data_IF_035499541826
#
_entry.id   IF_035499541826
#
_cell.length_a   1.000
_cell.length_b   1.000
_cell.length_c   1.000
_cell.angle_alpha   90.00
_cell.angle_beta   90.00
_cell.angle_gamma   90.00
#
_symmetry.space_group_name_H-M   'P 1'
#
loop_
_entity.id
_entity.type
_entity.pdbx_description
1 polymer ?
#
# COMPACT_ATOMS: atom_id res chain seq x y z
N UNK A 1 -41.73 33.11 -16.36
CA UNK A 1 -40.90 33.51 -15.09
C UNK A 1 -41.97 33.20 -13.78
N UNK A 2 -41.44 31.72 -13.26
CA UNK A 2 -42.23 31.21 -12.48
C UNK A 2 -41.88 31.58 -11.32
N UNK A 3 -42.66 32.09 -10.06
CA UNK A 3 -42.00 31.83 -8.64
C UNK A 3 -41.46 31.02 -7.74
N UNK A 4 -40.63 30.86 -7.63
CA UNK A 4 -39.63 29.66 -6.65
C UNK A 4 -40.16 30.30 -5.42
N UNK A 5 -40.98 29.39 -5.13
CA UNK A 5 -41.64 29.54 -3.24
C UNK A 5 -40.60 29.41 -2.55
N UNK A 6 -39.96 30.95 -1.56
CA UNK A 6 -39.02 30.32 -0.89
C UNK A 6 -39.49 29.62 0.46
N UNK A 7 -38.59 28.83 1.26
CA UNK A 7 -38.81 28.50 2.20
C UNK A 7 -38.52 29.24 3.93
N UNK A 8 -39.52 29.61 4.22
CA UNK A 8 -38.92 30.88 5.70
C UNK A 8 -39.10 30.09 6.60
N UNK A 9 -37.91 30.06 7.34
CA UNK A 9 -38.03 29.25 8.88
C UNK A 9 -38.23 30.42 9.76
N UNK A 10 -39.55 30.95 10.06
CA UNK A 10 -39.94 31.71 11.17
C UNK A 10 -39.86 30.87 12.45
N UNK A 11 -39.26 31.05 13.47
CA UNK A 11 -39.44 30.84 15.07
C UNK A 11 -40.08 31.61 15.41
N UNK A 12 -42.00 31.88 16.13
CA UNK A 12 -42.12 32.64 16.58
C UNK A 12 -41.94 32.02 18.35
N UNK A 13 -41.36 32.54 18.80
CA UNK A 13 -41.50 32.28 20.50
C UNK A 13 -41.78 33.07 21.28
N UNK A 14 -43.14 33.30 21.38
CA UNK A 14 -44.35 33.70 22.46
C UNK A 14 -43.84 33.35 23.76
N UNK A 15 -43.51 33.78 24.40
CA UNK A 15 -42.82 33.58 26.18
C UNK A 15 -44.43 33.46 27.30
N UNK A 16 -44.93 32.61 27.32
CA UNK A 16 -45.49 32.33 28.37
C UNK A 16 -46.62 30.92 28.40
N UNK A 17 -45.68 30.25 29.18
CA UNK A 17 -46.69 29.21 30.13
C UNK A 17 -47.40 27.88 29.29
N UNK A 18 -46.19 26.65 29.71
CA UNK A 18 -47.01 25.15 29.80
C UNK A 18 -47.09 24.46 28.91
N UNK A 19 -46.76 23.56 29.16
CA UNK A 19 -47.01 22.26 28.07
C UNK A 19 -46.24 22.23 26.26
N UNK A 20 -45.31 21.44 26.16
CA UNK A 20 -44.13 21.56 25.16
C UNK A 20 -45.02 20.96 23.86
N UNK A 21 -45.06 22.18 23.59
CA UNK A 21 -45.41 22.51 21.53
C UNK A 21 -43.90 22.08 20.78
N UNK A 22 -43.93 20.90 20.51
CA UNK A 22 -42.89 20.92 19.45
C UNK A 22 -42.69 21.76 18.39
N UNK A 23 -41.63 21.99 17.75
CA UNK A 23 -41.59 22.71 16.72
C UNK A 23 -42.07 22.44 15.63
N UNK A 24 -43.12 23.56 15.06
CA UNK A 24 -44.01 23.19 13.90
C UNK A 24 -43.06 23.86 12.80
N UNK A 25 -43.06 22.80 11.68
CA UNK A 25 -42.43 23.68 10.40
C UNK A 25 -43.91 23.92 9.28
N UNK A 26 -44.22 25.28 9.21
CA UNK A 26 -45.25 25.03 7.94
C UNK A 26 -44.73 25.06 6.42
N UNK A 27 -45.33 23.87 5.82
CA UNK A 27 -45.09 23.56 4.39
C UNK A 27 -45.93 24.32 3.56
N UNK A 28 -45.40 25.26 2.53
CA UNK A 28 -46.70 25.81 1.58
C UNK A 28 -47.39 27.13 2.24
N UNK A 29 -46.73 28.21 2.91
CA UNK A 29 -47.03 29.20 3.49
C UNK A 29 -47.64 30.28 2.19
N UNK A 30 -48.82 30.76 2.20
CA UNK A 30 -49.83 31.41 1.25
C UNK A 30 -50.64 30.44 -0.14
N UNK A 31 -50.54 29.32 0.18
CA UNK A 31 -50.99 28.70 -0.88
C UNK A 31 -52.28 27.82 -0.05
N UNK A 32 -52.99 27.48 -0.55
CA UNK A 32 -54.50 26.98 0.31
C UNK A 32 -54.24 25.44 0.55
N UNK A 33 -53.02 24.99 0.50
CA UNK A 33 -52.84 23.37 0.86
C UNK A 33 -51.22 23.85 2.21
N UNK A 34 -51.83 24.49 3.12
CA UNK A 34 -51.11 24.67 3.91
C UNK A 34 -50.94 23.19 4.88
N UNK A 35 -50.15 22.49 5.42
CA UNK A 35 -50.21 21.93 6.67
C UNK A 35 -49.41 22.15 7.16
N UNK A 36 -49.39 22.22 8.68
CA UNK A 36 -48.71 22.21 9.65
C UNK A 36 -48.19 20.85 10.01
N UNK A 37 -46.76 20.61 9.99
CA UNK A 37 -45.87 19.10 10.00
C UNK A 37 -45.16 19.12 11.42
N UNK A 38 -45.10 18.63 12.05
CA UNK A 38 -43.94 18.67 12.65
C UNK A 38 -42.43 18.77 12.59
N UNK A 39 -41.79 19.19 12.93
CA UNK A 39 -40.24 19.35 12.35
C UNK A 39 -39.83 17.79 12.40
N UNK A 40 -40.29 16.95 13.64
CA UNK A 40 -39.93 15.22 13.51
C UNK A 40 -40.60 14.81 12.53
N UNK A 41 -41.74 14.93 11.98
CA UNK A 41 -42.48 14.29 10.85
C UNK A 41 -41.42 14.84 9.35
N UNK A 42 -41.10 16.12 9.26
CA UNK A 42 -40.28 16.56 8.34
C UNK A 42 -38.68 15.94 8.46
N UNK A 43 -38.48 15.81 9.53
CA UNK A 43 -36.86 15.35 9.32
C UNK A 43 -37.06 13.47 9.20
N UNK A 44 -38.58 12.63 9.62
CA UNK A 44 -38.58 11.33 9.43
C UNK A 44 -38.83 11.37 7.57
N UNK A 45 -39.46 12.21 7.24
CA UNK A 45 -39.80 12.42 5.56
C UNK A 45 -38.29 12.47 5.19
N UNK A 46 -37.65 13.57 5.68
CA UNK A 46 -36.57 13.64 5.26
C UNK A 46 -35.24 12.83 5.41
N UNK A 47 -35.38 11.80 6.13
CA UNK A 47 -34.74 11.00 6.72
C UNK A 47 -34.99 9.44 5.55
N UNK A 48 -36.49 9.89 5.48
CA UNK A 48 -36.99 8.47 4.36
C UNK A 48 -36.67 8.66 2.91
N UNK A 49 -36.21 9.68 2.65
CA UNK A 49 -36.15 10.84 1.23
C UNK A 49 -35.00 10.63 0.84
N UNK A 50 -33.79 10.70 2.06
CA UNK A 50 -32.65 10.97 2.25
C UNK A 50 -31.96 9.15 2.41
N UNK A 51 -32.52 7.86 2.69
CA UNK A 51 -32.62 6.94 3.01
C UNK A 51 -30.90 6.77 3.68
N UNK A 52 -31.30 6.23 5.33
CA UNK A 52 -29.95 6.06 5.47
C UNK A 52 -28.93 4.98 4.58
N UNK A 53 -28.13 4.90 3.84
CA UNK A 53 -27.57 4.07 3.18
C UNK A 53 -25.98 4.00 4.44
N UNK A 54 -25.93 2.89 4.33
CA UNK A 54 -25.28 2.44 5.11
C UNK A 54 -23.71 2.02 4.52
N UNK A 55 -22.50 2.08 4.91
CA UNK A 55 -21.51 1.90 3.67
C UNK A 55 -20.64 0.72 4.63
N UNK A 56 -20.06 -0.53 4.24
CA UNK A 56 -19.10 -1.61 4.34
C UNK A 56 -17.95 -1.31 3.62
N UNK A 57 -16.56 -1.20 3.92
CA UNK A 57 -15.73 -1.04 3.41
C UNK A 57 -14.29 -2.29 3.83
N UNK A 58 -13.84 -2.78 2.91
CA UNK A 58 -12.96 -4.12 2.90
C UNK A 58 -11.49 -3.53 2.05
N UNK A 59 -10.32 -3.52 3.00
CA UNK A 59 -9.03 -2.88 2.29
C UNK A 59 -7.84 -4.29 2.59
N UNK A 60 -7.12 -3.91 1.09
CA UNK A 60 -6.71 -5.72 0.74
C UNK A 60 -5.06 -5.21 0.88
N UNK A 61 -4.03 -5.98 0.93
CA UNK A 61 -2.96 -5.41 1.24
C UNK A 61 -2.19 -6.42 0.43
N UNK A 62 -2.37 -7.16 -0.58
CA UNK A 62 -1.95 -8.65 -1.28
C UNK A 62 -1.17 -7.55 -2.92
N UNK A 63 -0.43 -8.44 -3.13
CA UNK A 63 0.68 -7.99 -4.53
C UNK A 63 0.06 -8.15 -5.60
N UNK A 64 -1.59 -7.76 -5.77
CA UNK A 64 -1.89 -7.89 -7.41
C UNK A 64 -0.82 -7.40 -8.47
N UNK A 65 -1.01 -8.07 -9.36
CA UNK A 65 -0.81 -8.30 -10.30
C UNK A 65 -2.21 -7.84 -11.58
N UNK A 66 -2.65 -6.87 -11.94
CA UNK A 66 -3.75 -6.76 -12.35
C UNK A 66 -3.39 -6.28 -14.00
N UNK A 67 -3.93 -6.41 -15.32
CA UNK A 67 -4.04 -6.46 -16.51
C UNK A 67 -5.68 -5.83 -16.48
N UNK A 68 -5.70 -5.44 -18.05
CA UNK A 68 -6.96 -5.06 -18.59
C UNK A 68 -7.71 -5.86 -18.16
N UNK A 69 -7.44 -7.58 -18.53
CA UNK A 69 -8.22 -8.25 -19.11
C UNK A 69 -9.38 -8.56 -17.55
N UNK A 70 -8.59 -8.69 -16.34
CA UNK A 70 -8.99 -8.78 -15.00
C UNK A 70 -10.06 -8.09 -14.70
N UNK A 71 -10.05 -6.71 -15.20
CA UNK A 71 -10.90 -5.58 -14.83
C UNK A 71 -12.00 -5.85 -15.68
N UNK A 72 -11.76 -6.37 -17.10
CA UNK A 72 -12.78 -6.83 -17.80
C UNK A 72 -13.74 -8.28 -16.92
N UNK A 73 -13.10 -9.09 -16.23
CA UNK A 73 -13.34 -10.08 -15.39
C UNK A 73 -14.25 -9.52 -14.37
N UNK A 74 -13.68 -8.68 -13.90
CA UNK A 74 -14.51 -8.12 -12.67
C UNK A 74 -15.92 -7.41 -13.11
N UNK A 75 -16.14 -6.90 -14.07
CA UNK A 75 -17.25 -5.85 -15.01
C UNK A 75 -18.02 -6.95 -14.89
N UNK A 76 -18.15 -8.43 -15.52
CA UNK A 76 -18.53 -9.23 -15.68
C UNK A 76 -19.27 -9.90 -14.60
N UNK A 77 -18.29 -10.32 -13.33
CA UNK A 77 -18.49 -11.39 -12.23
C UNK A 77 -19.94 -9.95 -11.49
N UNK A 78 -19.18 -8.86 -11.55
CA UNK A 78 -20.35 -8.16 -10.65
C UNK A 78 -21.77 -7.67 -11.52
N UNK A 79 -21.69 -7.80 -12.98
CA UNK A 79 -22.83 -7.52 -13.72
C UNK A 79 -23.52 -8.84 -13.67
N UNK A 80 -23.01 -9.98 -13.59
CA UNK A 80 -23.71 -11.38 -13.18
C UNK A 80 -24.58 -11.55 -11.67
N UNK A 81 -23.42 -10.45 -10.85
CA UNK A 81 -23.72 -10.76 -9.36
C UNK A 81 -25.31 -10.06 -9.45
N UNK A 82 -25.62 -8.76 -9.91
CA UNK A 82 -26.61 -8.31 -9.85
C UNK A 82 -27.91 -8.61 -10.79
N UNK A 83 -27.56 -9.36 -11.79
CA UNK A 83 -28.66 -10.25 -12.79
C UNK A 83 -29.33 -11.19 -11.90
N UNK A 84 -28.88 -11.15 -10.91
CA UNK A 84 -29.77 -12.20 -9.64
C UNK A 84 -31.08 -11.52 -8.70
N UNK A 85 -31.02 -9.71 -9.22
CA UNK A 85 -32.12 -8.68 -8.51
C UNK A 85 -32.59 -8.36 -9.41
N UNK A 86 -33.94 -7.60 -8.83
CA UNK A 86 -34.77 -6.77 -9.96
C UNK A 86 -33.88 -5.15 -10.05
N UNK A 87 -33.21 -5.42 -10.99
CA UNK A 87 -32.19 -3.61 -11.12
C UNK A 87 -33.23 -3.06 -12.27
N UNK A 88 -33.50 -2.32 -11.63
CA UNK A 88 -34.52 -1.18 -12.93
C UNK A 88 -33.54 -0.47 -13.48
N UNK A 89 -32.11 -0.06 -12.88
CA UNK A 89 -31.27 0.90 -13.43
C UNK A 89 -29.67 0.61 -12.98
N UNK A 90 -28.99 0.41 -14.07
CA UNK A 90 -27.29 0.11 -13.60
C UNK A 90 -26.97 1.56 -14.69
N UNK A 91 -25.55 1.56 -13.80
CA UNK A 91 -24.64 2.56 -14.77
C UNK A 91 -23.08 2.37 -13.80
N UNK A 92 -22.20 2.12 -14.75
CA UNK A 92 -20.79 2.21 -14.27
C UNK A 92 -19.93 2.99 -14.86
N UNK A 93 -19.01 3.46 -13.71
CA UNK A 93 -18.01 4.67 -14.23
C UNK A 93 -16.76 3.64 -14.05
N UNK A 94 -15.89 4.26 -14.50
CA UNK A 94 -14.01 4.17 -14.43
C UNK A 94 -13.70 5.22 -14.14
N UNK A 95 -12.58 5.71 -13.14
CA UNK A 95 -11.77 6.95 -13.37
C UNK A 95 -10.20 5.92 -13.09
N UNK A 96 -9.55 6.77 -13.96
CA UNK A 96 -8.04 6.65 -13.67
C UNK A 96 -7.06 7.66 -13.34
N UNK A 97 -6.66 7.53 -12.34
CA UNK A 97 -5.70 8.28 -11.88
C UNK A 97 -4.11 8.00 -11.94
N UNK A 98 -3.43 9.28 -12.83
CA UNK A 98 -2.13 9.09 -12.98
C UNK A 98 -1.25 9.37 -11.94
N UNK A 99 0.03 9.28 -12.05
CA UNK A 99 1.12 9.86 -11.49
C UNK A 99 1.00 11.29 -11.35
N UNK A 100 1.07 11.79 -12.34
CA UNK A 100 1.36 13.44 -12.69
C UNK A 100 -0.05 14.32 -12.81
N UNK A 101 -0.92 13.70 -11.70
CA UNK A 101 -2.40 14.49 -11.42
C UNK A 101 -3.29 14.13 -12.37
N UNK A 102 -3.19 13.74 -13.29
CA UNK A 102 -4.24 13.67 -14.25
C UNK A 102 -5.26 12.99 -13.89
N UNK A 103 -6.29 12.67 -14.46
CA UNK A 103 -7.52 12.21 -14.50
C UNK A 103 -8.27 11.82 -14.88
N UNK A 104 -8.81 10.80 -15.57
CA UNK A 104 -9.73 10.41 -16.61
C UNK A 104 -10.78 9.65 -16.17
N UNK A 105 -11.93 10.54 -16.70
CA UNK A 105 -13.18 9.58 -16.00
C UNK A 105 -14.04 9.28 -17.74
N UNK A 106 -14.57 7.56 -17.59
CA UNK A 106 -15.28 7.14 -18.48
C UNK A 106 -16.88 7.16 -17.58
N UNK A 107 -17.37 7.59 -18.51
CA UNK A 107 -19.06 7.34 -17.99
C UNK A 107 -19.64 5.81 -18.34
N UNK A 108 -19.02 5.31 -18.88
CA UNK A 108 -19.29 3.08 -18.92
C UNK A 108 -18.43 2.54 -19.14
N UNK A 109 -18.33 1.28 -19.00
CA UNK A 109 -17.60 0.39 -18.88
C UNK A 109 -16.95 0.12 -20.42
N UNK A 110 -17.72 0.22 -21.77
CA UNK A 110 -17.39 -0.17 -22.78
C UNK A 110 -16.27 1.38 -23.51
N UNK A 111 -16.59 2.73 -22.53
CA UNK A 111 -15.70 3.71 -23.09
C UNK A 111 -14.51 3.44 -22.46
N UNK A 112 -14.48 2.80 -21.49
CA UNK A 112 -12.90 2.17 -20.33
C UNK A 112 -12.78 0.89 -21.97
N UNK A 113 -12.83 0.53 -22.19
CA UNK A 113 -12.52 -0.50 -22.96
C UNK A 113 -12.18 -0.15 -24.13
N UNK A 114 -12.79 1.20 -24.71
CA UNK A 114 -12.45 1.92 -25.64
C UNK A 114 -10.91 2.68 -25.43
N UNK A 115 -10.24 2.69 -24.04
CA UNK A 115 -9.62 3.50 -23.59
C UNK A 115 -8.29 3.31 -24.81
N UNK A 116 -7.26 4.26 -25.03
CA UNK A 116 -6.15 3.87 -25.39
C UNK A 116 -5.15 3.83 -24.62
N UNK A 117 -4.46 2.58 -24.70
CA UNK A 117 -3.27 1.86 -23.90
C UNK A 117 -2.09 3.19 -24.26
N UNK A 118 -2.02 3.25 -25.08
CA UNK A 118 -0.95 4.13 -25.57
C UNK A 118 -0.28 5.30 -24.87
N UNK A 119 -0.95 5.52 -24.13
CA UNK A 119 -0.57 6.86 -23.18
C UNK A 119 0.78 6.37 -22.37
N UNK A 120 1.73 7.23 -21.97
CA UNK A 120 3.32 7.06 -21.63
C UNK A 120 2.93 7.46 -20.29
N UNK A 121 1.95 7.75 -19.59
CA UNK A 121 1.93 8.32 -18.20
C UNK A 121 1.46 6.84 -17.39
N UNK A 122 2.50 6.36 -16.33
CA UNK A 122 2.03 5.33 -15.67
C UNK A 122 0.70 5.59 -14.62
N UNK A 123 0.20 4.53 -14.28
CA UNK A 123 -1.70 4.95 -13.78
C UNK A 123 -0.65 4.41 -11.98
N UNK A 124 -1.60 5.16 -11.27
CA UNK A 124 -1.40 5.14 -9.73
C UNK A 124 -2.51 4.49 -9.16
N UNK A 125 -3.79 4.67 -10.03
CA UNK A 125 -4.92 3.83 -9.08
C UNK A 125 -6.21 3.75 -9.89
N UNK A 126 -6.90 3.18 -10.22
CA UNK A 126 -8.07 3.23 -10.71
C UNK A 126 -9.28 2.39 -9.88
N UNK A 127 -10.64 3.61 -10.11
CA UNK A 127 -11.35 3.16 -9.03
C UNK A 127 -13.11 2.80 -10.20
N UNK A 128 -13.35 1.94 -9.97
CA UNK A 128 -14.48 1.30 -10.91
C UNK A 128 -15.59 1.41 -10.07
N UNK A 129 -17.03 2.58 -10.35
CA UNK A 129 -18.15 2.55 -9.20
C UNK A 129 -18.97 2.10 -9.81
N UNK A 130 -19.81 1.45 -9.21
CA UNK A 130 -20.93 0.93 -9.97
C UNK A 130 -21.97 1.42 -9.07
N UNK A 131 -23.47 1.65 -9.54
CA UNK A 131 -24.51 2.53 -8.98
C UNK A 131 -25.83 1.33 -9.54
N UNK A 132 -26.21 0.91 -8.64
CA UNK A 132 -27.50 -0.19 -9.08
C UNK A 132 -28.39 0.31 -8.19
N UNK A 133 -29.66 0.43 -9.23
CA UNK A 133 -31.16 0.60 -8.57
C UNK A 133 -31.91 -0.54 -8.51
N UNK A 134 -32.02 -1.40 -7.20
CA UNK A 134 -32.80 -2.58 -6.82
C UNK A 134 -33.70 -1.98 -6.06
N UNK A 135 -34.85 -3.31 -6.68
CA UNK A 135 -36.40 -2.67 -6.04
C UNK A 135 -36.44 -4.28 -5.31
N UNK A 136 -36.61 -3.89 -3.59
CA UNK A 136 -36.43 -4.96 -3.30
C UNK A 136 -37.87 -5.72 -2.43
N UNK A 137 -38.07 -6.76 -2.44
CA UNK A 137 -39.07 -7.57 -2.65
C UNK A 137 -40.11 -7.34 -1.40
N UNK A 138 -39.43 -6.84 0.21
CA UNK A 138 -39.98 -6.75 0.96
C UNK A 138 -41.18 -5.20 1.36
N UNK A 139 -40.02 -3.99 0.66
CA UNK A 139 -40.68 -3.03 0.80
C UNK A 139 -41.28 -2.57 -0.68
N UNK A 140 -40.62 -2.59 -1.56
CA UNK A 140 -41.87 -2.44 -2.85
C UNK A 140 -41.13 -1.41 -3.30
N UNK A 141 -39.93 -0.38 -3.23
CA UNK A 141 -39.25 0.77 -3.23
C UNK A 141 -38.26 0.29 -3.70
N UNK A 142 -37.82 1.49 -4.87
CA UNK A 142 -36.08 1.22 -5.22
C UNK A 142 -35.24 1.65 -4.49
N UNK A 143 -34.16 1.19 -4.04
CA UNK A 143 -33.22 1.38 -3.78
C UNK A 143 -31.98 1.53 -3.90
N UNK A 144 -31.08 2.75 -4.13
CA UNK A 144 -29.39 2.78 -4.47
C UNK A 144 -28.67 2.01 -3.45
N UNK A 145 -27.60 1.09 -4.52
CA UNK A 145 -26.60 1.00 -4.25
C UNK A 145 -25.00 1.28 -5.06
N UNK A 146 -24.04 1.89 -4.08
CA UNK A 146 -22.92 2.51 -4.65
C UNK A 146 -21.84 0.80 -4.19
N UNK A 147 -21.58 0.64 -5.35
CA UNK A 147 -20.23 -0.56 -5.10
C UNK A 147 -18.90 0.28 -5.63
N UNK A 148 -18.08 0.77 -5.27
CA UNK A 148 -16.86 1.24 -5.14
C UNK A 148 -15.49 0.37 -5.28
N UNK A 149 -14.77 -0.07 -6.05
CA UNK A 149 -13.30 -0.96 -6.13
C UNK A 149 -12.41 0.01 -6.58
N UNK A 150 -11.60 0.06 -5.71
CA UNK A 150 -10.21 1.15 -5.95
C UNK A 150 -8.99 -0.21 -5.63
N UNK A 151 -8.13 -0.04 -7.24
CA UNK A 151 -7.13 -0.76 -7.47
C UNK A 151 -6.07 0.26 -7.07
N UNK A 152 -4.67 0.29 -6.63
CA UNK A 152 -3.86 1.02 -6.84
C UNK A 152 -2.47 0.31 -7.43
N UNK A 153 -1.93 0.69 -7.67
CA UNK A 153 -0.59 0.54 -8.35
C UNK A 153 0.69 0.44 -7.45
N UNK A 154 0.68 -0.10 -6.48
CA UNK A 154 2.45 0.34 -5.42
C UNK A 154 3.29 0.56 -5.71
N UNK A 155 3.96 0.07 -7.35
CA UNK A 155 4.89 0.98 -8.11
C UNK A 155 4.66 2.09 -8.18
N UNK A 156 3.82 2.43 -9.29
CA UNK A 156 3.72 3.85 -9.26
C UNK A 156 3.59 4.90 -8.35
N UNK A 157 3.15 4.44 -6.63
CA UNK A 157 2.98 5.06 -5.75
C UNK A 157 4.17 5.49 -5.00
N UNK A 158 5.27 3.93 -4.99
CA UNK A 158 6.35 4.06 -4.67
C UNK A 158 7.62 5.44 -5.15
N UNK A 159 7.05 5.05 -6.47
CA UNK A 159 7.60 5.54 -7.48
C UNK A 159 7.62 7.14 -7.65
N UNK A 160 6.08 7.42 -7.39
CA UNK A 160 5.84 9.05 -7.31
C UNK A 160 6.52 9.39 -5.73
N UNK A 161 6.37 8.88 -4.56
CA UNK A 161 7.06 9.08 -3.35
C UNK A 161 8.36 9.03 -3.54
N UNK A 162 9.57 8.65 -4.14
CA UNK A 162 10.52 8.58 -4.46
C UNK A 162 11.42 9.58 -5.18
N UNK A 163 10.68 10.18 -5.86
CA UNK A 163 10.93 11.44 -6.74
C UNK A 163 10.36 12.61 -5.89
N UNK A 164 9.17 13.00 -4.99
CA UNK A 164 8.76 13.91 -4.20
C UNK A 164 9.63 14.31 -3.37
N UNK A 165 10.79 13.16 -2.63
CA UNK A 165 11.28 12.94 -1.30
C UNK A 165 12.48 13.41 -1.61
N UNK A 166 13.72 14.39 -1.21
CA UNK A 166 14.94 14.52 -1.46
C UNK A 166 15.79 12.95 -0.45
N UNK A 167 15.01 12.63 0.45
CA UNK A 167 15.88 11.77 1.60
C UNK A 167 14.92 10.15 1.24
N UNK A 168 15.81 9.24 1.33
CA UNK A 168 15.29 7.72 1.01
C UNK A 168 13.73 7.58 2.06
N UNK A 169 12.88 7.59 1.63
CA UNK A 169 11.57 6.88 1.63
C UNK A 169 11.30 6.05 2.99
N UNK A 170 11.23 6.62 4.59
CA UNK A 170 11.13 5.80 5.82
C UNK A 170 10.23 4.85 5.59
N UNK A 171 10.99 3.80 6.17
CA UNK A 171 10.10 2.50 6.13
C UNK A 171 8.91 2.59 6.23
N UNK A 172 8.43 3.29 7.51
CA UNK A 172 7.11 3.46 7.80
C UNK A 172 5.65 4.07 6.58
N UNK A 173 6.43 4.45 6.07
CA UNK A 173 5.37 5.06 4.99
C UNK A 173 5.48 4.41 3.45
N UNK A 174 6.47 3.51 3.17
CA UNK A 174 6.17 2.53 2.43
C UNK A 174 5.20 1.23 3.00
N UNK A 175 5.18 1.09 4.20
CA UNK A 175 4.05 0.69 4.75
C UNK A 175 2.54 1.27 4.67
N UNK A 176 2.35 2.33 4.65
CA UNK A 176 0.89 3.28 4.36
C UNK A 176 0.46 2.75 2.73
N UNK A 177 1.56 2.88 2.45
CA UNK A 177 1.35 2.38 0.47
C UNK A 177 1.11 0.99 0.07
N UNK A 178 1.01 0.16 1.09
CA UNK A 178 0.82 -1.29 0.96
C UNK A 178 -0.58 -1.21 0.45
N UNK A 179 -1.52 -0.69 0.16
CA UNK A 179 -3.18 -1.00 0.44
C UNK A 179 -2.89 -0.55 -1.26
N UNK A 180 -3.38 -2.03 -1.83
CA UNK A 180 -3.34 -2.24 -3.54
C UNK A 180 -5.02 -2.31 -3.63
N UNK A 181 -6.10 -2.64 -3.00
CA UNK A 181 -7.36 -2.59 -3.01
C UNK A 181 -7.80 -2.23 -1.99
N UNK A 182 -9.02 -1.30 -1.97
CA UNK A 182 -10.38 -0.46 -1.06
C UNK A 182 -11.22 -0.84 -1.75
N UNK A 183 -12.00 -1.65 -1.30
CA UNK A 183 -13.55 -2.05 -1.92
C UNK A 183 -14.70 -1.49 -0.61
N UNK A 184 -15.58 -0.65 -1.13
CA UNK A 184 -16.53 0.11 -0.32
C UNK A 184 -18.03 -0.20 -1.15
N UNK A 185 -18.62 -0.68 -0.51
CA UNK A 185 -20.30 -0.81 -0.91
C UNK A 185 -21.19 -0.09 0.71
N UNK A 186 -21.35 0.82 -0.42
CA UNK A 186 -22.90 1.68 -0.28
C UNK A 186 -24.29 1.10 -0.23
N UNK A 187 -24.94 0.68 0.45
CA UNK A 187 -26.07 -0.28 0.46
C UNK A 187 -27.27 0.35 1.56
N UNK A 188 -28.38 -0.78 1.46
CA UNK A 188 -29.50 -0.64 2.57
C UNK A 188 -29.93 -1.54 3.09
N UNK A 189 -29.54 -2.60 2.19
CA UNK A 189 -29.66 -4.09 2.83
C UNK A 189 -28.17 -4.33 2.42
N UNK A 190 -27.70 -4.88 3.61
CA UNK A 190 -26.84 -5.64 3.99
C UNK A 190 -26.49 -7.46 3.44
N UNK A 191 -27.21 -7.42 3.19
CA UNK A 191 -27.19 -8.78 2.66
C UNK A 191 -26.72 -9.00 1.02
N UNK A 192 -27.64 -7.79 0.52
CA UNK A 192 -27.02 -7.66 -0.78
C UNK A 192 -25.48 -6.43 -0.72
N UNK A 193 -25.22 -6.06 -0.03
CA UNK A 193 -24.29 -5.84 0.25
C UNK A 193 -22.85 -6.76 0.52
N UNK A 194 -23.22 -7.52 1.15
CA UNK A 194 -22.11 -9.01 1.86
C UNK A 194 -22.45 -9.58 0.69
N UNK A 195 -23.27 -9.71 -0.28
CA UNK A 195 -22.90 -10.61 -1.75
C UNK A 195 -21.89 -10.16 -2.56
N UNK A 196 -22.30 -8.99 -2.61
CA UNK A 196 -21.34 -8.04 -3.47
C UNK A 196 -20.00 -7.84 -3.17
N UNK A 197 -19.85 -7.41 -1.80
CA UNK A 197 -18.73 -7.63 -0.97
C UNK A 197 -17.55 -8.96 -1.97
N UNK A 198 -18.43 -9.95 -1.04
CA UNK A 198 -17.86 -12.04 -1.28
C UNK A 198 -17.46 -11.85 -3.11
N UNK A 199 -18.23 -11.04 -3.63
CA UNK A 199 -17.42 -11.42 -5.26
C UNK A 199 -16.82 -10.49 -5.69
N UNK A 200 -16.88 -9.72 -5.35
CA UNK A 200 -15.08 -8.88 -5.51
C UNK A 200 -14.31 -9.39 -4.56
N UNK A 201 -14.10 -9.74 -3.75
CA UNK A 201 -13.18 -11.24 -2.71
C UNK A 201 -12.43 -12.12 -3.37
N UNK A 202 -14.01 -12.88 -4.57
CA UNK A 202 -13.60 -13.90 -4.69
C UNK A 202 -12.86 -13.49 -6.29
N UNK A 203 -13.21 -12.31 -6.55
CA UNK A 203 -12.24 -12.29 -7.95
C UNK A 203 -10.92 -12.06 -7.45
N UNK A 204 -10.83 -10.67 -6.12
CA UNK A 204 -9.62 -10.58 -5.87
C UNK A 204 -8.49 -11.77 -5.37
N UNK A 205 -9.00 -12.91 -5.23
CA UNK A 205 -8.81 -14.14 -4.91
C UNK A 205 -8.40 -14.72 -6.08
N UNK A 206 -8.67 -14.66 -7.32
CA UNK A 206 -8.51 -14.86 -8.38
C UNK A 206 -7.47 -14.34 -9.83
N UNK A 207 -7.11 -13.43 -8.83
CA UNK A 207 -6.22 -12.57 -9.87
C UNK A 207 -5.11 -13.06 -9.47
N UNK A 208 -3.84 -12.62 -10.79
CA UNK A 208 -2.35 -13.09 -10.03
C UNK A 208 -2.06 -12.61 -8.91
N UNK A 209 -1.04 -13.05 -8.06
CA UNK A 209 -0.49 -12.48 -7.44
C UNK A 209 1.38 -12.95 -7.48
N UNK A 210 2.14 -11.88 -7.13
CA UNK A 210 3.52 -12.17 -6.70
C UNK A 210 3.71 -13.08 -6.11
N UNK A 211 4.38 -14.25 -6.38
CA UNK A 211 4.45 -15.02 -5.15
C UNK A 211 6.19 -15.08 -5.28
N UNK A 212 6.98 -14.36 -4.29
CA UNK A 212 7.89 -14.76 -3.62
C UNK A 212 7.76 -15.39 -2.70
N UNK A 213 9.04 -16.45 -2.51
CA UNK A 213 9.39 -17.51 -2.05
C UNK A 213 9.25 -17.64 -0.68
N UNK A 214 8.59 -18.00 0.54
CA UNK A 214 8.20 -17.99 2.09
C UNK A 214 9.51 -17.92 2.52
N UNK A 215 10.87 -18.39 2.10
CA UNK A 215 12.26 -17.79 2.68
C UNK A 215 12.83 -16.59 2.80
N UNK A 216 12.36 -15.94 1.14
CA UNK A 216 12.85 -14.80 0.88
C UNK A 216 11.86 -13.50 1.70
N UNK A 217 10.81 -13.89 1.78
CA UNK A 217 9.79 -12.90 2.60
C UNK A 217 10.58 -13.20 3.93
N UNK A 218 10.90 -14.46 4.84
CA UNK A 218 11.48 -14.53 5.52
C UNK A 218 12.57 -13.76 5.92
N UNK A 219 13.71 -13.89 4.90
CA UNK A 219 15.10 -13.03 5.07
C UNK A 219 14.74 -11.57 4.70
N UNK A 220 14.31 -10.84 4.22
CA UNK A 220 13.81 -9.75 3.76
C UNK A 220 13.23 -8.92 5.39
N UNK A 221 12.47 -9.97 5.99
CA UNK A 221 11.77 -9.55 7.34
C UNK A 221 12.28 -9.43 8.57
N UNK A 222 13.85 -10.35 8.47
CA UNK A 222 15.13 -10.83 9.27
C UNK A 222 16.32 -9.79 8.76
N UNK A 223 16.16 -8.74 7.84
CA UNK A 223 17.04 -8.63 7.09
C UNK A 223 17.94 -7.42 8.27
N UNK A 224 17.13 -7.09 9.36
CA UNK A 224 17.74 -6.26 10.43
C UNK A 224 18.90 -6.90 11.00
N UNK A 225 18.61 -8.27 11.28
CA UNK A 225 19.50 -9.07 11.49
C UNK A 225 21.36 -9.24 10.98
N UNK A 226 20.70 -8.65 9.65
CA UNK A 226 22.24 -8.72 8.70
C UNK A 226 23.49 -8.24 9.43
N UNK A 227 23.37 -7.09 9.84
CA UNK A 227 24.48 -5.90 10.42
C UNK A 227 25.24 -6.74 11.25
N UNK A 228 24.13 -7.46 13.00
CA UNK A 228 24.80 -7.79 13.40
C UNK A 228 25.26 -9.82 13.58
N UNK A 229 25.08 -9.77 13.11
CA UNK A 229 25.39 -11.25 12.11
C UNK A 229 26.60 -11.17 11.21
N UNK A 230 26.70 -10.41 10.70
CA UNK A 230 28.09 -9.87 9.97
C UNK A 230 29.25 -9.10 11.14
N UNK A 231 28.97 -8.75 11.75
CA UNK A 231 29.71 -7.60 12.43
C UNK A 231 30.35 -9.18 13.93
N UNK A 232 29.48 -9.97 14.30
CA UNK A 232 30.08 -11.27 15.05
C UNK A 232 30.59 -11.97 14.44
N UNK A 233 30.44 -12.12 13.29
CA UNK A 233 31.13 -13.36 12.38
C UNK A 233 32.12 -12.63 11.71
N UNK A 234 32.55 -11.80 11.72
CA UNK A 234 33.90 -10.94 11.10
C UNK A 234 34.87 -10.86 12.56
N UNK A 235 34.36 -10.57 13.59
CA UNK A 235 34.57 -10.40 15.20
C UNK A 235 35.22 -11.74 15.46
N UNK A 236 34.76 -12.90 14.95
CA UNK A 236 34.51 -14.17 15.55
C UNK A 236 36.28 -14.60 14.57
N UNK A 237 36.34 -14.44 13.20
CA UNK A 237 37.15 -14.57 12.54
C UNK A 237 38.57 -13.92 12.78
N UNK A 238 38.37 -12.72 12.82
CA UNK A 238 39.31 -12.01 12.99
C UNK A 238 40.11 -12.20 14.65
N UNK A 239 39.79 -12.52 15.28
CA UNK A 239 39.82 -13.27 16.80
C UNK A 239 40.33 -14.99 16.11
N UNK A 240 40.40 -15.79 15.25
CA UNK A 240 40.63 -17.16 14.88
C UNK A 240 42.32 -16.68 14.66
N UNK A 241 41.80 -15.50 13.51
CA UNK A 241 43.43 -15.19 12.58
C UNK A 241 44.34 -14.53 13.94
N UNK A 242 44.18 -14.03 14.71
CA UNK A 242 45.03 -13.01 15.90
C UNK A 242 45.59 -14.53 17.02
N UNK A 243 44.50 -15.49 17.08
CA UNK A 243 45.47 -17.07 17.55
C UNK A 243 46.00 -17.19 17.01
N UNK A 244 46.16 -17.85 15.77
CA UNK A 244 47.01 -18.33 14.30
C UNK A 244 48.40 -17.85 14.37
N UNK A 245 48.14 -16.40 14.67
CA UNK A 245 49.37 -15.40 13.88
C UNK A 245 50.18 -15.02 15.49
N UNK A 246 49.89 -15.68 16.53
CA UNK A 246 49.90 -15.02 18.11
C UNK A 246 51.51 -15.37 18.01
N UNK A 247 51.75 -16.86 17.68
CA UNK A 247 53.08 -17.63 17.51
C UNK A 247 54.23 -16.97 16.90
N UNK A 248 53.45 -16.54 15.51
CA UNK A 248 54.85 -15.56 14.81
C UNK A 248 55.28 -14.68 15.46
N UNK A 249 54.32 -13.93 16.23
CA UNK A 249 55.40 -12.30 17.06
C UNK A 249 55.25 -12.86 18.17
N UNK A 250 54.86 -13.76 18.93
CA UNK A 250 55.76 -13.95 20.55
C UNK A 250 56.08 -14.94 20.32
N UNK A 251 57.32 -14.99 19.71
CA UNK A 251 58.59 -16.07 20.24
C UNK A 251 58.77 -16.57 21.61
N UNK A 252 59.52 -17.49 21.27
CA UNK A 252 59.89 -18.25 22.82
C UNK A 252 61.04 -17.16 23.74
N UNK A 253 61.28 -16.08 22.61
CA UNK A 253 62.24 -15.39 23.84
C UNK A 253 61.83 -13.88 23.85
N UNK A 254 60.71 -14.12 23.62
CA UNK A 254 59.97 -12.78 23.46
C UNK A 254 59.69 -11.66 24.71
N UNK A 255 60.02 -10.51 24.97
CA UNK A 255 59.73 -9.69 26.05
C UNK A 255 58.43 -9.37 26.08
N UNK A 256 57.63 -9.12 27.37
CA UNK A 256 56.86 -8.78 27.94
C UNK A 256 56.08 -7.36 26.84
N UNK A 257 57.11 -7.08 26.64
CA UNK A 257 56.61 -5.39 25.40
C UNK A 257 56.09 -6.30 24.45
N UNK A 258 56.59 -6.95 23.91
CA UNK A 258 55.92 -7.54 22.37
C UNK A 258 54.86 -8.27 22.28
N UNK A 259 54.62 -8.88 23.66
CA UNK A 259 53.09 -9.99 24.13
C UNK A 259 52.21 -8.75 24.29
N UNK A 260 52.54 -7.69 24.83
CA UNK A 260 51.84 -6.74 25.58
C UNK A 260 51.28 -5.86 23.97
N UNK A 261 52.23 -5.39 23.10
CA UNK A 261 51.85 -4.59 21.78
C UNK A 261 51.42 -5.24 20.75
N UNK A 262 51.26 -7.00 20.75
CA UNK A 262 50.34 -7.57 19.72
C UNK A 262 49.20 -7.62 20.44
N UNK A 263 48.86 -7.98 21.94
CA UNK A 263 47.73 -7.68 22.28
C UNK A 263 46.95 -6.81 21.91
N UNK A 264 47.64 -5.42 21.77
CA UNK A 264 46.60 -4.18 22.28
C UNK A 264 46.41 -3.87 20.43
N UNK A 265 47.28 -3.87 19.38
CA UNK A 265 47.73 -4.21 18.22
C UNK A 265 46.13 -5.36 17.92
N UNK A 266 46.02 -6.22 18.25
CA UNK A 266 45.14 -7.56 18.10
C UNK A 266 43.60 -6.87 18.13
N UNK A 267 43.70 -5.91 19.22
CA UNK A 267 42.24 -5.80 19.86
C UNK A 267 41.62 -4.38 19.00
N UNK A 268 42.89 -3.60 19.09
CA UNK A 268 42.26 -2.54 18.06
C UNK A 268 42.28 -2.80 16.51
N UNK A 269 42.58 -4.16 15.92
CA UNK A 269 42.69 -4.47 14.52
C UNK A 269 40.68 -5.48 14.80
N UNK A 270 40.68 -6.03 15.70
CA UNK A 270 39.67 -6.57 16.03
C UNK A 270 38.94 -5.62 16.21
N UNK A 271 38.58 -4.67 16.75
CA UNK A 271 37.48 -3.73 16.80
C UNK A 271 37.37 -2.70 15.68
N UNK A 272 38.21 -2.41 14.79
CA UNK A 272 37.99 -2.20 13.68
C UNK A 272 37.35 -2.80 12.39
N UNK A 273 37.78 -4.08 12.34
CA UNK A 273 37.18 -4.95 11.25
C UNK A 273 35.81 -5.11 11.79
N UNK A 274 35.50 -5.29 13.25
CA UNK A 274 34.29 -4.95 13.86
C UNK A 274 33.60 -4.22 14.15
N UNK A 275 33.81 -2.68 13.38
CA UNK A 275 33.43 -1.57 13.30
C UNK A 275 32.93 -1.62 11.38
N UNK A 276 33.24 -2.22 10.80
CA UNK A 276 33.93 -1.94 9.32
C UNK A 276 32.30 -2.63 8.93
N UNK A 277 32.79 -4.26 9.19
CA UNK A 277 31.66 -5.44 9.01
C UNK A 277 30.06 -5.04 9.08
N UNK A 278 30.30 -4.13 10.31
CA UNK A 278 28.87 -3.53 11.14
C UNK A 278 28.08 -2.60 9.70
N UNK A 279 29.31 -1.22 9.58
CA UNK A 279 28.31 -0.39 8.30
C UNK A 279 28.46 -1.55 6.65
N UNK A 280 29.06 -2.56 6.04
CA UNK A 280 28.95 -2.70 5.08
C UNK A 280 27.75 -3.81 5.22
N UNK A 281 27.78 -4.13 6.57
CA UNK A 281 26.45 -5.44 6.99
C UNK A 281 25.29 -4.18 6.79
N UNK A 282 24.87 -2.69 7.42
CA UNK A 282 24.13 -1.83 7.11
C UNK A 282 23.90 -1.43 5.64
N UNK A 283 25.01 -1.58 4.98
CA UNK A 283 24.96 -1.32 3.49
C UNK A 283 24.31 -2.32 2.75
N UNK A 284 24.26 -3.41 3.02
CA UNK A 284 24.04 -5.02 2.81
C UNK A 284 22.21 -5.05 3.00
N UNK A 285 22.00 -4.32 4.54
CA UNK A 285 20.68 -4.61 5.06
C UNK A 285 19.59 -3.65 3.99
N UNK A 286 20.57 -2.23 4.07
CA UNK A 286 20.09 -1.15 3.14
C UNK A 286 19.17 -1.33 1.92
N UNK A 287 20.01 -2.49 0.91
CA UNK A 287 20.48 -2.56 -0.42
C UNK A 287 18.95 -3.66 -0.26
N UNK A 288 19.05 -4.73 0.73
CA UNK A 288 18.28 -5.78 0.60
C UNK A 288 16.78 -4.98 1.41
N UNK A 289 16.20 -4.03 1.86
CA UNK A 289 15.09 -3.45 2.10
C UNK A 289 14.70 -2.98 1.15
N UNK A 290 15.74 -2.08 -0.32
CA UNK A 290 15.08 -1.44 -1.10
C UNK A 290 14.28 -2.92 -2.13
N UNK A 291 14.54 -3.78 -1.97
CA UNK A 291 13.25 -4.93 -2.70
C UNK A 291 12.04 -5.24 -1.88
N UNK A 292 11.27 -4.89 -3.09
CA UNK A 292 9.44 -5.01 -2.71
C UNK A 292 9.01 -5.92 -3.76
N UNK A 293 7.86 -6.28 -3.35
CA UNK A 293 6.77 -7.20 -3.77
C UNK A 293 6.60 -6.51 -4.81
N UNK A 294 6.27 -6.53 -5.93
CA UNK A 294 5.60 -5.93 -7.20
C UNK A 294 4.26 -6.25 -7.46
N UNK A 295 3.21 -5.29 -6.90
CA UNK A 295 2.37 -5.11 -7.45
C UNK A 295 1.41 -3.59 -8.21
N UNK A 296 1.00 -4.08 -9.06
CA UNK A 296 0.93 -3.48 -10.51
C UNK A 296 -0.20 -3.55 -10.87
N UNK A 297 -0.66 -2.06 -11.59
CA UNK A 297 -1.57 -2.03 -12.66
C UNK A 297 -0.94 -2.23 -14.25
N UNK A 298 -1.60 -2.70 -15.50
CA UNK A 298 -0.64 -2.97 -16.48
C UNK A 298 -1.55 -2.69 -17.25
N UNK A 299 -1.96 -1.34 -17.56
CA UNK A 299 -3.18 -0.71 -18.55
C UNK A 299 -1.97 0.07 -19.74
N UNK A 300 -1.30 0.70 -19.72
CA UNK A 300 -0.19 1.88 -20.01
C UNK A 300 1.10 1.30 -20.40
N UNK A 301 1.32 2.02 -21.54
CA UNK A 301 2.99 1.39 -22.65
C UNK A 301 3.69 2.34 -20.76
N UNK A 302 3.38 3.13 -20.15
CA UNK A 302 4.28 3.75 -19.50
C UNK A 302 4.01 3.00 -18.05
N UNK A 303 3.47 2.13 -17.58
CA UNK A 303 3.00 0.99 -16.66
C UNK A 303 4.27 0.20 -16.89
N UNK A 304 4.08 -0.70 -18.49
CA UNK A 304 5.23 -1.87 -18.68
C UNK A 304 6.57 -1.06 -18.68
N UNK A 305 6.91 -0.02 -19.22
CA UNK A 305 7.98 0.73 -18.95
C UNK A 305 8.35 0.84 -16.89
N UNK A 306 7.30 1.53 -16.07
CA UNK A 306 7.53 1.19 -14.97
C UNK A 306 7.65 -0.30 -14.27
N UNK A 307 6.89 -1.28 -14.02
CA UNK A 307 7.69 -2.21 -14.31
C UNK A 307 8.80 -3.34 -14.44
N UNK A 308 9.01 -2.85 -15.59
CA UNK A 308 10.76 -3.55 -16.32
C UNK A 308 11.65 -2.31 -15.20
N UNK A 309 11.58 -1.09 -15.25
CA UNK A 309 12.80 -0.80 -14.19
C UNK A 309 12.34 -0.89 -12.77
N UNK A 310 11.18 -1.09 -12.50
CA UNK A 310 10.72 -1.91 -10.97
C UNK A 310 11.82 -3.45 -10.57
N UNK A 311 11.44 -3.80 -11.40
CA UNK A 311 12.03 -5.49 -11.61
C UNK A 311 13.14 -5.33 -11.84
N UNK A 312 14.14 -4.85 -12.60
CA UNK A 312 15.40 -4.01 -12.93
C UNK A 312 16.52 -4.12 -11.47
N UNK A 313 15.28 -3.03 -10.83
CA UNK A 313 15.94 -2.42 -9.74
C UNK A 313 15.92 -3.62 -8.60
N UNK A 314 14.82 -4.15 -8.93
CA UNK A 314 14.79 -5.42 -7.55
C UNK A 314 16.19 -6.41 -7.82
N UNK A 315 16.32 -6.82 -8.88
CA UNK A 315 17.20 -7.58 -9.24
C UNK A 315 18.84 -7.47 -8.91
N UNK A 316 18.91 -5.89 -9.08
CA UNK A 316 19.84 -4.89 -8.96
C UNK A 316 20.25 -4.74 -7.52
N UNK A 317 18.97 -4.76 -6.65
CA UNK A 317 19.37 -4.84 -5.22
C UNK A 317 19.53 -5.90 -4.70
N UNK A 318 18.87 -7.00 -4.95
CA UNK A 318 19.16 -8.66 -4.19
C UNK A 318 21.08 -8.63 -4.89
N UNK A 319 21.47 -8.26 -5.79
CA UNK A 319 22.88 -8.60 -6.44
C UNK A 319 23.80 -7.50 -5.82
N UNK A 320 23.45 -6.76 -5.45
CA UNK A 320 24.38 -5.87 -4.48
C UNK A 320 24.27 -5.80 -2.77
N UNK A 321 23.06 -6.73 -2.61
CA UNK A 321 22.95 -6.49 -1.37
C UNK A 321 24.33 -8.25 -0.70
N UNK A 322 23.71 -9.32 -1.83
CA UNK A 322 25.10 -9.82 -1.97
C UNK A 322 26.43 -9.97 -2.21
N UNK A 323 26.78 -9.20 -2.70
CA UNK A 323 28.05 -8.83 -3.21
C UNK A 323 28.50 -7.69 -1.43
N UNK A 324 27.95 -7.01 -1.16
CA UNK A 324 28.07 -6.21 0.12
C UNK A 324 27.90 -7.12 1.01
N UNK A 325 27.15 -8.14 1.15
CA UNK A 325 27.59 -9.36 2.02
C UNK A 325 28.77 -10.20 2.42
N UNK A 326 28.85 -10.66 1.20
CA UNK A 326 29.92 -11.52 0.96
C UNK A 326 31.46 -10.49 1.21
N UNK A 327 31.53 -9.31 0.70
CA UNK A 327 32.38 -8.45 0.73
C UNK A 327 32.75 -7.69 2.35
N UNK A 328 31.45 -7.72 3.13
CA UNK A 328 31.77 -7.70 4.35
C UNK A 328 32.43 -8.99 4.99
N UNK A 329 32.15 -10.43 4.44
CA UNK A 329 32.46 -11.64 5.31
C UNK A 329 34.18 -11.78 5.08
N UNK A 330 34.48 -11.22 3.40
CA UNK A 330 35.75 -11.38 2.89
C UNK A 330 36.42 -10.31 3.42
N UNK A 331 36.19 -9.35 3.69
CA UNK A 331 37.60 -8.38 4.42
C UNK A 331 38.11 -9.34 5.82
N UNK A 332 37.63 -10.08 6.43
CA UNK A 332 38.24 -10.61 7.48
C UNK A 332 39.31 -11.45 6.63
N UNK A 333 38.83 -11.97 5.45
CA UNK A 333 40.15 -12.71 4.91
C UNK A 333 41.30 -12.04 4.34
N UNK A 334 41.00 -10.64 3.52
CA UNK A 334 41.97 -9.85 2.99
C UNK A 334 42.74 -9.39 4.37
N UNK A 335 42.18 -9.77 6.04
CA UNK A 335 43.53 -9.43 6.66
C UNK A 335 43.79 -9.89 6.99
N UNK A 336 44.12 -11.83 6.79
CA UNK A 336 44.74 -12.45 7.05
C UNK A 336 46.25 -12.35 5.78
N UNK A 337 45.57 -11.87 4.47
CA UNK A 337 46.26 -11.51 3.89
C UNK A 337 48.04 -10.62 3.77
N UNK A 338 46.80 -9.49 4.12
CA UNK A 338 47.78 -8.31 4.56
C UNK A 338 48.91 -8.46 5.92
N UNK A 339 48.16 -9.40 6.69
CA UNK A 339 49.19 -9.46 8.00
C UNK A 339 50.37 -10.95 7.33
N UNK A 340 49.92 -11.89 6.54
CA UNK A 340 50.95 -12.41 5.80
C UNK A 340 52.02 -11.77 5.02
N UNK A 341 51.70 -10.61 4.12
CA UNK A 341 52.21 -9.65 3.24
C UNK A 341 53.43 -8.89 4.20
N UNK A 342 53.08 -8.14 4.95
CA UNK A 342 53.65 -7.03 6.12
C UNK A 342 54.23 -8.28 6.81
N UNK A 343 54.28 -9.70 6.91
CA UNK A 343 55.35 -10.81 7.55
C UNK A 343 56.12 -11.00 6.57
N UNK A 344 56.10 -11.21 5.46
CA UNK A 344 57.02 -11.48 4.43
C UNK A 344 58.04 -9.88 4.06
N UNK A 345 57.55 -9.39 4.35
CA UNK A 345 58.30 -7.84 4.04
C UNK A 345 59.25 -7.33 5.47
N UNK A 346 59.31 -7.80 6.46
CA UNK A 346 59.57 -7.63 7.53
C UNK A 346 60.63 -8.92 8.03
N UNK A 347 60.42 -10.13 7.54
CA UNK A 347 61.56 -11.06 7.21
C UNK A 347 62.68 -11.03 6.45
#
# INVERSE_FOLDING_TARGET
>A
MLPIGGLVISSQGDASGDGGVGDLAVVGQGTPHESKVSIQVLQNIYYELTGKSEDVSKAYSDPFQIEFSDLEQLNYRVTQCCEQYNVRASSCSATIFYVKDSKETFSSFDRFRAFNAGNSSSVESVLIAYDFMILLPKVGTIQNYNLSVRLSSRIAVEGQMAKGMLIDVPRMFRTFGARTAIVSVKYVDYIVARNLLDTVDSWLDSVPKESASRLWKSVVRKSHYIPLISRYFVGIVAALIAIEYSGLFVKSDATIRDGASFVVASLVGIFAFYRLAFHIGRAAESSLDRWSELSYLSLTAGDKAAIRSARAENSKSVLVAILKFVGAMSSSILAKFAAALLFYLAS
#
